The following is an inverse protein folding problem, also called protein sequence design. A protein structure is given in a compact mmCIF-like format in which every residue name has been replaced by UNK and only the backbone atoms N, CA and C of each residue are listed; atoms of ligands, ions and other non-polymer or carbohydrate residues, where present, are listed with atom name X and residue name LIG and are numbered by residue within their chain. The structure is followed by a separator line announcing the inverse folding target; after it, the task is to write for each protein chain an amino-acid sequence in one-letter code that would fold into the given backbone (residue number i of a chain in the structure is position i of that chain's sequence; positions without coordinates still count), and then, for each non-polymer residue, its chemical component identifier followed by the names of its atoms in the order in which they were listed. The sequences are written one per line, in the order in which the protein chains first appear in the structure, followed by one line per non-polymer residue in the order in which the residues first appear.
data_IF_990484750540
#
_entry.id   IF_990484750540
#
_cell.length_a   1.000
_cell.length_b   1.000
_cell.length_c   1.000
_cell.angle_alpha   90.00
_cell.angle_beta   90.00
_cell.angle_gamma   90.00
#
_symmetry.space_group_name_H-M   'P 1'
#
loop_
_entity.id
_entity.type
_entity.pdbx_description
1 polymer ?
#
# COMPACT_ATOMS: atom_id res chain seq x y z
N UNK A 1 6.76 -8.40 -9.51
CA UNK A 1 7.10 -8.59 -7.81
C UNK A 1 8.13 -7.62 -7.41
N UNK A 2 9.24 -8.18 -7.81
CA UNK A 2 10.78 -7.83 -7.61
C UNK A 2 11.27 -6.00 -7.77
N UNK A 3 10.42 -5.36 -8.54
CA UNK A 3 10.78 -4.21 -8.53
C UNK A 3 10.09 -3.49 -7.59
N UNK A 4 9.11 -3.34 -6.90
CA UNK A 4 8.08 -3.14 -5.89
C UNK A 4 8.73 -3.25 -4.48
N UNK A 5 9.21 -4.65 -4.18
CA UNK A 5 9.91 -5.57 -3.20
C UNK A 5 11.55 -4.35 -3.05
N UNK A 6 11.70 -4.22 -3.90
CA UNK A 6 13.46 -3.20 -4.26
C UNK A 6 13.11 -1.88 -4.08
N UNK A 7 11.73 -1.17 -3.93
CA UNK A 7 11.48 -0.09 -4.03
C UNK A 7 11.63 0.85 -5.25
N UNK A 8 11.50 0.12 -6.53
CA UNK A 8 11.96 0.53 -7.81
C UNK A 8 10.49 0.40 -8.62
N UNK A 9 8.99 0.85 -8.04
CA UNK A 9 8.33 0.82 -8.55
C UNK A 9 7.45 1.75 -9.77
N UNK A 10 8.46 3.01 -9.25
CA UNK A 10 8.56 4.00 -10.52
C UNK A 10 9.32 3.96 -11.29
N UNK A 11 10.93 3.17 -11.51
CA UNK A 11 11.51 3.08 -12.16
C UNK A 11 11.82 2.44 -13.43
N UNK A 12 12.43 3.09 -14.86
CA UNK A 12 12.10 2.74 -15.84
C UNK A 12 12.41 1.06 -16.57
N UNK A 13 12.53 0.69 -15.47
CA UNK A 13 13.13 -1.11 -15.75
C UNK A 13 11.55 -1.31 -15.27
N UNK A 14 10.91 -1.70 -14.21
CA UNK A 14 9.30 -1.55 -13.71
C UNK A 14 8.24 -1.45 -15.19
N UNK A 15 8.36 -0.20 -15.31
CA UNK A 15 7.38 0.93 -16.60
C UNK A 15 7.57 -0.71 -18.12
N UNK A 16 8.71 -0.72 -18.13
CA UNK A 16 9.29 -1.70 -19.57
C UNK A 16 8.62 -3.34 -19.11
N UNK A 17 8.96 -3.66 -17.65
CA UNK A 17 8.15 -5.06 -17.83
C UNK A 17 6.52 -4.84 -17.59
N UNK A 18 6.42 -4.03 -17.30
CA UNK A 18 4.29 -3.48 -17.55
C UNK A 18 4.13 -3.65 -18.72
N UNK A 19 5.16 -2.67 -19.97
CA UNK A 19 4.26 -2.96 -21.03
C UNK A 19 4.68 -4.24 -21.61
N UNK A 20 5.69 -5.02 -21.14
CA UNK A 20 5.57 -6.24 -21.86
C UNK A 20 4.57 -7.47 -21.40
N UNK A 21 4.14 -7.07 -20.52
CA UNK A 21 2.93 -7.97 -19.93
C UNK A 21 1.50 -7.48 -20.31
N UNK A 22 1.27 -6.34 -20.45
CA UNK A 22 0.00 -5.50 -20.67
C UNK A 22 -0.29 -5.32 -21.97
N UNK A 23 0.56 -5.28 -22.98
CA UNK A 23 0.85 -5.03 -24.20
C UNK A 23 0.25 -6.50 -25.28
N UNK A 24 0.12 -7.74 -24.93
CA UNK A 24 -0.85 -8.80 -25.41
C UNK A 24 -2.02 -8.70 -25.02
N UNK A 25 -2.41 -7.89 -23.99
CA UNK A 25 -4.08 -7.74 -23.21
C UNK A 25 -4.45 -6.77 -23.60
N UNK A 26 -4.13 -5.69 -23.97
CA UNK A 26 -4.22 -4.49 -24.81
C UNK A 26 -4.81 -4.84 -26.45
N UNK A 27 -3.83 -6.12 -26.73
CA UNK A 27 -3.71 -6.15 -28.11
C UNK A 27 -5.46 -7.31 -28.51
N UNK A 28 -5.60 -7.96 -26.86
CA UNK A 28 -6.77 -9.18 -26.69
C UNK A 28 -8.34 -8.23 -26.52
N UNK A 29 -8.02 -6.56 -26.42
CA UNK A 29 -8.99 -5.55 -26.59
C UNK A 29 -9.92 -5.67 -24.67
N UNK A 30 -8.77 -5.99 -24.22
CA UNK A 30 -9.38 -5.57 -22.40
C UNK A 30 -9.56 -4.05 -22.50
N UNK A 31 -10.64 -3.99 -21.43
CA UNK A 31 -11.58 -2.49 -21.14
C UNK A 31 -10.54 -2.69 -19.31
N UNK A 32 -10.57 -3.60 -18.52
CA UNK A 32 -10.31 -3.49 -17.54
C UNK A 32 -9.11 -4.04 -16.65
N UNK A 33 -8.18 -4.07 -16.26
CA UNK A 33 -7.30 -4.78 -15.51
C UNK A 33 -7.44 -4.62 -13.38
N UNK A 34 -7.38 -5.58 -13.27
CA UNK A 34 -7.66 -5.99 -11.61
C UNK A 34 -6.31 -6.32 -11.05
N UNK A 35 -6.29 -5.98 -10.05
CA UNK A 35 -4.77 -5.67 -9.33
C UNK A 35 -4.78 -7.31 -8.27
N UNK A 36 -4.66 -8.49 -8.94
CA UNK A 36 -4.62 -9.35 -7.74
C UNK A 36 -3.75 -9.54 -6.56
N UNK A 37 -3.00 -8.79 -6.76
CA UNK A 37 -1.66 -8.45 -5.79
C UNK A 37 -1.56 -7.41 -5.33
N UNK A 38 -1.25 -7.85 -3.65
CA UNK A 38 -1.01 -6.66 -2.73
C UNK A 38 0.05 -5.50 -3.43
N UNK A 39 1.05 -6.32 -3.74
CA UNK A 39 2.26 -5.07 -4.58
C UNK A 39 1.94 -4.40 -5.80
N UNK A 40 0.79 -4.42 -6.64
CA UNK A 40 0.33 -4.05 -8.07
C UNK A 40 -0.28 -2.97 -7.14
N UNK A 41 -0.92 -2.61 -6.06
CA UNK A 41 -0.79 -0.57 -5.74
C UNK A 41 0.16 0.16 -6.35
N UNK A 42 1.08 0.00 -5.98
CA UNK A 42 2.11 0.79 -6.30
C UNK A 42 2.47 0.91 -7.59
N UNK A 43 1.78 0.30 -8.53
CA UNK A 43 2.26 0.56 -9.94
C UNK A 43 1.41 0.96 -10.66
N UNK A 44 0.08 1.37 -10.03
CA UNK A 44 -1.17 2.54 -10.60
C UNK A 44 -0.68 3.65 -11.16
N UNK A 45 0.58 4.57 -10.33
CA UNK A 45 0.97 5.70 -11.21
C UNK A 45 1.48 5.78 -12.61
N UNK A 46 2.92 4.34 -12.53
CA UNK A 46 3.13 3.51 -13.68
C UNK A 46 2.17 3.06 -14.88
N UNK A 47 1.09 2.40 -14.21
CA UNK A 47 -0.24 2.37 -15.26
C UNK A 47 -0.92 3.14 -15.82
N UNK A 48 -1.18 4.18 -14.93
CA UNK A 48 -1.83 5.40 -15.41
C UNK A 48 -1.41 6.10 -16.82
N UNK A 49 0.36 5.81 -16.76
CA UNK A 49 1.14 6.39 -17.58
C UNK A 49 0.96 6.02 -19.06
N UNK A 50 0.96 4.34 -19.07
CA UNK A 50 1.00 3.91 -20.37
C UNK A 50 0.04 3.31 -20.82
N UNK A 51 -1.41 3.30 -19.69
CA UNK A 51 -3.01 2.57 -20.73
C UNK A 51 -3.50 3.94 -21.04
N UNK A 52 -4.15 3.24 -22.06
CA UNK A 52 -5.09 4.25 -22.45
C UNK A 52 -5.75 4.38 -21.94
N UNK A 53 -6.73 5.67 -21.70
CA UNK A 53 -7.73 6.14 -20.62
C UNK A 53 -9.57 5.43 -21.25
N UNK A 54 -9.45 3.72 -22.33
CA UNK A 54 -10.17 3.58 -21.77
C UNK A 54 -10.09 2.30 -21.70
N UNK A 55 -8.88 1.77 -20.50
CA UNK A 55 -8.65 1.11 -19.23
C UNK A 55 -9.20 1.29 -18.05
N UNK A 56 -9.41 0.29 -17.66
CA UNK A 56 -9.98 0.89 -15.90
C UNK A 56 -9.27 -0.17 -15.25
N UNK A 57 -8.44 0.35 -14.31
CA UNK A 57 -7.38 -0.26 -13.43
C UNK A 57 -8.41 -0.26 -11.93
N UNK A 58 -8.59 -1.58 -11.41
CA UNK A 58 -9.30 -1.75 -10.53
C UNK A 58 -8.23 -2.16 -9.45
N UNK A 59 -8.32 -1.80 -8.35
CA UNK A 59 -7.33 -1.72 -6.65
C UNK A 59 -8.46 -2.50 -5.92
N UNK A 60 -8.11 -3.66 -5.09
CA UNK A 60 -8.61 -4.51 -4.21
C UNK A 60 -8.43 -3.77 -3.18
N UNK A 61 -7.61 -3.00 -2.81
CA UNK A 61 -6.92 -1.98 -1.48
C UNK A 61 -8.79 -1.32 -0.79
N UNK A 62 -9.28 -0.45 -1.95
CA UNK A 62 -10.46 0.22 -1.06
C UNK A 62 -11.29 -0.53 -1.12
N UNK A 63 -11.83 -1.75 -1.51
CA UNK A 63 -12.73 -2.54 -1.44
C UNK A 63 -12.68 -3.20 -0.20
N UNK A 64 -11.38 -3.44 -0.13
CA UNK A 64 -10.99 -4.26 1.55
C UNK A 64 -11.14 -3.11 2.60
N UNK A 65 -11.11 -2.06 2.55
CA UNK A 65 -10.86 -1.31 3.58
C UNK A 65 -12.66 -0.82 3.54
N UNK A 66 -13.51 -0.65 2.47
CA UNK A 66 -14.88 -0.81 2.80
C UNK A 66 -15.38 -1.86 3.63
N UNK A 67 -14.79 -3.45 3.15
CA UNK A 67 -15.05 -4.44 3.80
C UNK A 67 -14.85 -4.34 4.88
N UNK A 68 -13.86 -3.96 5.56
CA UNK A 68 -13.33 -4.25 7.31
C UNK A 68 -14.42 -3.05 7.89
N UNK A 69 -14.46 -1.84 7.49
CA UNK A 69 -15.53 -0.91 7.91
C UNK A 69 -16.66 -1.07 8.15
N UNK A 70 -17.30 -2.02 7.01
CA UNK A 70 -18.74 -3.14 7.37
C UNK A 70 -18.70 -4.41 8.84
N UNK A 71 -17.68 -4.88 8.11
CA UNK A 71 -17.32 -5.95 9.90
C UNK A 71 -17.25 -5.53 10.88
N UNK A 72 -16.44 -4.18 10.79
CA UNK A 72 -16.85 -3.39 12.41
C UNK A 72 -17.84 -3.02 12.83
N UNK A 73 -18.47 -2.76 11.97
CA UNK A 73 -20.03 -2.12 12.42
C UNK A 73 -20.75 -3.30 12.77
N UNK A 74 -20.92 -4.11 12.39
CA UNK A 74 -21.90 -5.34 12.17
C UNK A 74 -21.01 -6.01 14.09
N UNK A 75 -19.86 -6.40 13.96
CA UNK A 75 -19.60 -6.59 15.35
C UNK A 75 -19.14 -5.48 16.87
N UNK A 76 -19.49 -4.45 16.34
CA UNK A 76 -19.65 -3.42 17.47
C UNK A 76 -20.99 -3.07 17.82
N UNK A 77 -21.81 -3.25 17.12
CA UNK A 77 -23.22 -2.67 16.89
C UNK A 77 -23.89 -2.97 18.43
N UNK A 78 -23.33 -3.54 19.81
CA UNK A 78 -23.53 -3.09 20.88
C UNK A 78 -22.54 -2.62 21.69
N UNK A 79 -21.30 -2.13 21.02
CA UNK A 79 -20.23 -1.42 21.79
C UNK A 79 -20.13 0.41 21.64
N UNK A 80 -19.56 0.84 21.96
CA UNK A 80 -19.16 2.04 21.40
C UNK A 80 -18.71 2.47 20.45
N UNK A 81 -19.25 3.15 18.82
CA UNK A 81 -18.64 3.03 17.98
C UNK A 81 -17.39 2.83 17.44
N UNK A 82 -16.76 2.08 17.07
CA UNK A 82 -15.16 2.00 16.26
C UNK A 82 -15.17 2.58 15.08
N UNK A 83 -15.86 2.93 14.88
CA UNK A 83 -15.38 3.84 13.56
C UNK A 83 -16.39 5.48 13.53
N UNK A 84 -16.16 6.51 14.13
CA UNK A 84 -16.56 7.46 13.81
C UNK A 84 -16.52 8.53 12.77
N UNK A 85 -17.47 8.77 11.99
CA UNK A 85 -17.62 9.58 10.88
C UNK A 85 -17.70 10.72 11.93
N UNK A 86 -16.40 11.92 11.80
CA UNK A 86 -16.54 12.71 12.23
C UNK A 86 -17.78 14.02 11.74
N UNK A 87 -18.49 14.17 12.88
CA UNK A 87 -19.39 15.48 12.25
C UNK A 87 -18.37 16.34 12.32
N UNK A 88 -19.54 17.60 11.60
CA UNK A 88 -18.47 18.81 10.80
C UNK A 88 -17.78 19.43 12.37
N UNK A 89 -18.68 19.25 13.41
CA UNK A 89 -17.95 20.35 14.73
C UNK A 89 -17.65 19.93 15.68
N UNK A 90 -17.42 18.30 15.42
CA UNK A 90 -16.42 17.14 16.67
C UNK A 90 -15.29 17.55 16.33
N UNK A 91 -14.32 17.53 17.03
CA UNK A 91 -12.60 17.80 17.45
C UNK A 91 -12.34 16.57 16.68
N UNK A 92 -11.63 16.41 15.36
CA UNK A 92 -11.19 15.55 14.61
C UNK A 92 -10.20 14.78 15.50
N UNK A 93 -10.67 13.33 15.36
CA UNK A 93 -10.05 11.98 16.39
C UNK A 93 -8.68 12.06 15.44
N UNK A 94 -7.34 12.41 16.09
CA UNK A 94 -6.05 12.25 15.12
C UNK A 94 -5.66 10.89 15.28
N UNK A 95 -5.85 9.95 14.29
CA UNK A 95 -5.63 8.54 14.43
C UNK A 95 -3.90 8.40 14.42
N UNK A 96 -3.47 7.48 14.81
CA UNK A 96 -2.27 7.26 15.22
C UNK A 96 -1.81 6.32 14.21
N UNK A 97 -0.96 6.63 13.41
CA UNK A 97 0.06 5.24 12.41
C UNK A 97 0.98 5.15 12.74
N UNK A 98 1.42 3.99 12.83
CA UNK A 98 3.22 3.32 13.46
C UNK A 98 3.25 2.30 12.15
N UNK A 99 4.21 2.31 11.60
CA UNK A 99 4.89 1.74 10.14
C UNK A 99 5.98 0.45 10.68
N UNK A 100 5.87 -0.58 10.95
CA UNK A 100 7.14 -1.43 11.22
C UNK A 100 6.96 -2.13 9.70
N UNK A 101 8.57 -2.65 9.73
CA UNK A 101 8.87 -3.84 8.83
C UNK A 101 9.76 -4.70 9.31
N UNK A 102 10.23 -5.91 8.94
CA UNK A 102 11.62 -6.79 9.20
C UNK A 102 12.56 -6.88 7.83
N UNK A 103 12.01 -6.07 6.97
CA UNK A 103 13.21 -5.54 6.03
C UNK A 103 14.10 -4.72 5.96
N UNK A 104 14.14 -3.72 5.00
CA UNK A 104 14.57 -2.48 5.36
C UNK A 104 13.66 -1.56 5.00
N UNK A 105 14.12 -0.55 6.30
CA UNK A 105 12.80 0.72 6.65
C UNK A 105 13.16 1.81 5.17
N UNK A 106 14.00 2.10 4.58
CA UNK A 106 14.06 2.71 3.39
C UNK A 106 12.99 1.96 2.13
N UNK A 107 12.97 0.77 2.07
CA UNK A 107 12.37 0.16 1.03
C UNK A 107 10.35 0.49 0.99
N UNK A 108 10.20 0.10 2.45
CA UNK A 108 8.69 0.67 3.07
C UNK A 108 8.22 2.25 2.78
N UNK A 109 9.41 3.16 3.41
CA UNK A 109 9.34 4.11 3.69
C UNK A 109 8.69 5.08 1.96
N UNK A 110 9.68 4.42 0.90
CA UNK A 110 9.33 4.80 -0.47
C UNK A 110 8.61 4.28 -0.74
N UNK A 111 7.58 3.24 -0.83
CA UNK A 111 6.63 2.93 -1.00
C UNK A 111 5.52 3.32 -0.41
N UNK A 112 5.77 3.94 0.80
CA UNK A 112 4.74 4.82 1.16
C UNK A 112 4.52 6.42 1.00
N UNK A 113 5.77 6.98 0.33
CA UNK A 113 5.50 8.26 -0.27
C UNK A 113 4.55 8.90 -1.20
N UNK A 114 4.20 7.53 -2.18
CA UNK A 114 2.71 8.05 -2.74
C UNK A 114 1.95 8.29 -2.34
N UNK A 115 1.51 7.87 -0.84
CA UNK A 115 0.16 8.12 -0.49
C UNK A 115 -0.06 8.98 0.93
N UNK A 116 1.20 8.68 1.62
CA UNK A 116 1.11 9.33 2.80
C UNK A 116 1.71 10.86 2.95
N UNK A 117 1.69 12.26 3.48
CA UNK A 117 2.29 13.20 3.80
C UNK A 117 1.72 14.12 4.96
N UNK A 118 2.46 13.89 5.95
CA UNK A 118 3.88 14.04 6.34
C UNK A 118 4.44 12.55 5.93
N UNK A 119 5.70 12.18 5.51
CA UNK A 119 6.08 10.77 5.93
C UNK A 119 6.14 10.14 6.94
N UNK A 120 5.62 9.06 7.26
CA UNK A 120 5.63 8.50 8.40
C UNK A 120 7.20 7.33 9.08
N UNK A 121 7.58 7.45 9.94
CA UNK A 121 8.81 7.23 10.46
C UNK A 121 8.58 5.72 10.86
N UNK A 122 9.23 4.83 9.80
CA UNK A 122 9.13 3.53 9.45
C UNK A 122 10.52 2.97 10.42
N UNK A 123 9.97 1.39 11.61
CA UNK A 123 10.49 0.95 12.68
C UNK A 123 10.81 -0.11 11.93
N UNK A 124 12.15 -0.66 12.32
CA UNK A 124 12.78 -2.25 11.96
C UNK A 124 12.31 -2.89 12.91
N UNK A 125 11.80 -4.32 12.98
CA UNK A 125 11.70 -5.01 13.40
C UNK A 125 12.30 -6.35 13.28
N UNK A 126 12.82 -7.14 14.29
CA UNK A 126 13.49 -8.98 13.86
C UNK A 126 13.12 -9.89 14.42
N UNK A 127 12.78 -11.03 14.30
CA UNK A 127 12.08 -12.18 14.69
C UNK A 127 13.03 -12.72 15.75
N UNK A 128 13.26 -12.90 16.63
CA UNK A 128 14.69 -13.68 17.65
C UNK A 128 13.11 -14.16 18.66
N UNK A 129 13.55 -15.48 18.74
CA UNK A 129 13.32 -16.21 19.67
C UNK A 129 11.78 -16.54 20.03
N UNK A 130 11.26 -16.53 19.00
CA UNK A 130 9.91 -16.36 18.88
C UNK A 130 8.84 -15.66 19.01
N UNK A 131 9.68 -14.33 18.62
CA UNK A 131 9.01 -12.78 19.13
C UNK A 131 9.40 -11.68 18.21
N UNK A 132 8.64 -10.53 18.02
CA UNK A 132 9.42 -9.75 16.97
C UNK A 132 9.93 -8.45 18.53
N UNK A 133 11.30 -8.25 17.85
CA UNK A 133 12.06 -6.89 18.60
C UNK A 133 11.99 -5.69 17.80
N UNK A 134 11.61 -4.92 18.35
CA UNK A 134 12.18 -3.31 17.58
C UNK A 134 13.97 -3.47 17.78
N UNK A 135 14.37 -3.06 16.37
CA UNK A 135 15.55 -2.76 16.36
C UNK A 135 15.76 -1.23 16.54
N UNK A 136 16.45 -0.23 17.53
CA UNK A 136 17.38 0.67 17.22
C UNK A 136 18.22 0.95 16.73
N UNK A 137 18.20 1.88 15.48
CA UNK A 137 19.26 2.63 14.69
C UNK A 137 20.72 2.01 15.19
N UNK A 138 21.39 1.35 15.15
CA UNK A 138 22.97 1.35 15.57
C UNK A 138 23.56 1.00 14.01
N UNK A 139 24.39 2.40 14.43
CA UNK A 139 25.44 2.51 13.23
C UNK A 139 26.18 0.96 12.94
N UNK A 140 26.17 1.07 11.69
CA UNK A 140 27.08 0.11 11.16
C UNK A 140 28.40 0.93 10.98
N UNK A 141 29.40 0.84 11.61
CA UNK A 141 30.60 0.98 11.42
C UNK A 141 31.55 0.03 12.34
N UNK A 142 32.07 -0.57 11.44
CA UNK A 142 32.81 -1.49 12.03
C UNK A 142 34.53 -0.99 11.97
#
# INVERSE_FOLDING_TARGET
VECVEAGRADAPEAEQLLQHYVDPMLKAGVDCLVLGCTHYSFLIPALQRMLPGTVTVVDAAEAVARQVERRLLEVTAAQPPLVRSGEPDEPAITARHRFFTTGTPDVLTTLLRTDLDPLPEVQRLAWRNGRLHLIEGSSEDG
#
